data_IF_976154972730
#
_entry.id   IF_976154972730
#
_cell.length_a   1.000
_cell.length_b   1.000
_cell.length_c   1.000
_cell.angle_alpha   90.00
_cell.angle_beta   90.00
_cell.angle_gamma   90.00
#
_symmetry.space_group_name_H-M   'P 1'
#
loop_
_entity.id
_entity.type
_entity.pdbx_description
1 polymer ?
#
# COMPACT_ATOMS: atom_id res chain seq x y z
N UNK A 1 14.50 0.61 16.80
CA UNK A 1 13.38 1.12 17.04
C UNK A 1 12.15 0.92 15.80
N UNK A 2 11.03 0.52 16.13
CA UNK A 2 9.73 -0.15 14.85
C UNK A 2 9.32 1.77 14.53
N UNK A 3 9.57 1.30 12.81
CA UNK A 3 9.13 2.52 12.37
C UNK A 3 7.33 2.26 11.61
N UNK A 4 7.13 3.49 11.74
CA UNK A 4 5.37 3.05 11.99
C UNK A 4 4.95 3.86 10.35
N UNK A 5 4.49 2.67 9.54
CA UNK A 5 4.11 2.82 7.81
C UNK A 5 2.52 3.06 8.28
N UNK A 6 2.17 4.25 7.64
CA UNK A 6 0.84 4.30 7.41
C UNK A 6 0.58 4.38 5.62
N UNK A 7 -0.67 4.13 5.38
CA UNK A 7 -1.46 3.22 4.57
C UNK A 7 -2.25 4.23 4.18
N UNK A 8 -2.66 4.71 3.10
CA UNK A 8 -4.11 4.88 2.75
C UNK A 8 -4.85 3.98 2.62
N UNK A 9 -5.96 4.05 3.13
CA UNK A 9 -6.74 2.63 3.31
C UNK A 9 -8.43 3.09 2.76
N UNK A 10 -8.70 4.53 2.54
CA UNK A 10 -10.09 4.86 1.35
C UNK A 10 -9.83 6.17 1.61
N UNK A 11 -10.94 6.46 0.52
CA UNK A 11 -11.22 8.21 0.31
C UNK A 11 -12.33 8.69 0.82
N UNK A 12 -12.42 9.36 1.57
CA UNK A 12 -13.84 9.67 2.06
C UNK A 12 -14.63 11.38 1.64
N UNK A 13 -15.86 11.63 1.48
CA UNK A 13 -16.45 12.73 1.50
C UNK A 13 -15.82 13.49 2.47
N UNK A 14 -15.73 14.67 2.85
CA UNK A 14 -15.94 15.51 3.98
C UNK A 14 -17.54 16.01 4.18
N UNK A 15 -17.75 15.41 5.43
CA UNK A 15 -19.49 15.89 5.58
C UNK A 15 -19.73 17.27 6.64
N UNK A 16 -20.63 17.98 5.97
CA UNK A 16 -20.61 19.19 7.06
C UNK A 16 -21.49 19.04 8.49
N UNK A 17 -21.37 20.29 9.35
CA UNK A 17 -22.17 20.14 10.75
C UNK A 17 -23.92 19.62 10.34
N UNK A 18 -24.11 19.70 9.27
CA UNK A 18 -25.58 19.37 8.97
C UNK A 18 -25.46 17.87 8.00
N UNK A 19 -24.52 17.06 7.91
CA UNK A 19 -24.47 15.15 7.44
C UNK A 19 -24.36 15.14 6.02
N UNK A 20 -23.98 16.72 5.29
CA UNK A 20 -24.14 16.85 3.94
C UNK A 20 -22.73 16.35 3.29
N UNK A 21 -22.00 15.87 2.61
CA UNK A 21 -21.15 15.67 1.88
C UNK A 21 -20.43 16.83 0.92
N UNK A 22 -19.74 17.19 0.67
CA UNK A 22 -19.03 18.18 -0.12
C UNK A 22 -17.51 18.18 -0.11
N UNK A 23 -17.31 18.71 -1.33
CA UNK A 23 -15.62 18.57 -1.42
C UNK A 23 -15.24 17.55 -2.76
N UNK A 24 -14.22 17.53 -2.53
CA UNK A 24 -13.32 16.38 -3.42
C UNK A 24 -12.93 14.98 -2.45
N UNK A 25 -12.93 13.98 -2.93
CA UNK A 25 -12.77 13.06 -1.62
C UNK A 25 -11.37 13.50 -1.09
N UNK A 26 -11.09 12.94 0.23
CA UNK A 26 -10.41 13.41 0.98
C UNK A 26 -9.73 11.76 1.19
N UNK A 27 -8.24 10.99 1.46
CA UNK A 27 -7.43 10.44 1.74
C UNK A 27 -7.54 10.29 3.17
N UNK A 28 -8.01 8.91 3.55
CA UNK A 28 -8.09 8.26 5.00
C UNK A 28 -6.73 7.34 5.15
N UNK A 29 -6.00 7.73 6.20
CA UNK A 29 -4.62 7.04 6.23
C UNK A 29 -5.17 5.66 7.77
N UNK A 30 -4.30 5.16 7.86
CA UNK A 30 -4.23 4.21 9.12
C UNK A 30 -3.17 3.19 8.82
N UNK A 31 -2.87 2.79 10.09
CA UNK A 31 -1.76 1.52 10.22
C UNK A 31 -1.56 0.58 9.08
N UNK A 32 -0.78 -0.03 9.01
CA UNK A 32 -1.12 -1.20 7.93
C UNK A 32 -1.13 -2.18 8.60
N UNK A 33 -1.12 -2.72 9.98
CA UNK A 33 -1.04 -3.23 11.33
C UNK A 33 -2.55 -3.52 11.20
N UNK A 34 -3.34 -2.51 11.37
CA UNK A 34 -4.81 -2.01 11.35
C UNK A 34 -5.59 -2.64 10.10
N UNK A 35 -4.75 -2.40 9.26
CA UNK A 35 -5.76 -3.14 7.89
C UNK A 35 -5.78 -4.35 7.47
N UNK A 36 -4.39 -5.05 7.75
CA UNK A 36 -3.93 -6.36 7.58
C UNK A 36 -3.66 -7.38 9.04
N UNK A 37 -3.59 -6.69 10.01
CA UNK A 37 -2.91 -7.31 11.48
C UNK A 37 -1.64 -7.02 11.39
N UNK A 38 -1.24 -7.11 12.59
CA UNK A 38 0.31 -7.13 12.97
C UNK A 38 1.51 -8.34 12.75
N UNK A 39 0.29 -9.78 13.15
CA UNK A 39 1.44 -10.73 13.01
C UNK A 39 1.43 -11.15 11.45
N UNK A 40 0.85 -10.47 10.57
CA UNK A 40 1.00 -10.58 9.14
C UNK A 40 2.07 -9.81 8.69
N UNK A 41 1.63 -8.38 8.88
CA UNK A 41 2.96 -7.51 8.76
C UNK A 41 4.02 -7.62 9.14
N UNK A 42 4.54 -7.97 10.36
CA UNK A 42 5.60 -8.50 10.84
C UNK A 42 6.06 -9.69 10.52
N UNK A 43 5.32 -10.95 10.15
CA UNK A 43 5.49 -11.97 9.60
C UNK A 43 7.07 -11.95 8.50
N UNK A 44 7.06 -11.06 7.89
CA UNK A 44 7.90 -10.68 6.53
C UNK A 44 9.19 -10.06 7.03
N UNK A 45 9.11 -9.21 8.27
CA UNK A 45 10.45 -7.75 8.76
C UNK A 45 11.40 -8.62 8.42
N UNK A 46 11.69 -10.21 9.05
CA UNK A 46 12.94 -11.26 8.96
C UNK A 46 13.23 -11.48 7.40
N UNK A 47 12.63 -11.47 6.19
CA UNK A 47 12.90 -11.66 4.99
C UNK A 47 13.95 -10.92 4.44
N UNK A 48 14.80 -11.73 3.56
CA UNK A 48 15.60 -11.27 2.75
C UNK A 48 15.00 -10.16 2.27
N UNK A 49 15.61 -9.06 2.03
CA UNK A 49 15.09 -7.68 1.12
C UNK A 49 15.50 -7.90 -0.52
N UNK A 50 15.96 -9.03 -0.86
CA UNK A 50 16.00 -9.26 -2.34
C UNK A 50 14.87 -10.55 -2.43
N UNK A 51 14.62 -11.01 -1.94
CA UNK A 51 13.84 -12.01 -1.64
C UNK A 51 11.86 -11.14 -1.91
N UNK A 52 12.04 -10.19 -1.00
CA UNK A 52 11.10 -9.24 -1.04
C UNK A 52 10.36 -8.66 -2.21
N UNK A 53 11.64 -7.62 -2.77
CA UNK A 53 11.63 -7.54 -3.59
C UNK A 53 11.73 -8.38 -5.36
N UNK A 54 11.82 -9.56 -5.16
CA UNK A 54 11.29 -10.37 -6.09
C UNK A 54 9.96 -10.87 -5.94
N UNK A 55 9.56 -11.17 -4.69
CA UNK A 55 8.07 -10.93 -4.90
C UNK A 55 7.36 -10.07 -5.42
N UNK A 56 7.46 -8.64 -4.86
CA UNK A 56 6.68 -7.79 -5.38
C UNK A 56 6.92 -7.54 -7.65
N UNK A 57 8.21 -7.53 -7.86
CA UNK A 57 8.23 -7.79 -8.95
C UNK A 57 7.37 -9.02 -10.02
N UNK A 58 7.84 -10.04 -9.40
CA UNK A 58 6.91 -11.37 -9.77
C UNK A 58 5.40 -11.44 -10.02
N UNK A 59 4.76 -10.47 -8.73
CA UNK A 59 3.38 -9.77 -8.40
C UNK A 59 3.58 -8.98 -9.75
N UNK A 60 3.80 -8.04 -9.91
CA UNK A 60 3.54 -7.40 -11.04
C UNK A 60 3.36 -7.25 -12.28
N UNK A 61 4.31 -8.49 -12.75
CA UNK A 61 4.85 -9.64 -14.22
C UNK A 61 2.84 -10.61 -14.06
N UNK A 62 2.82 -10.81 -12.69
CA UNK A 62 1.54 -11.34 -13.31
C UNK A 62 0.26 -10.81 -13.33
N UNK A 63 0.14 -9.17 -12.85
CA UNK A 63 -0.91 -7.86 -12.45
C UNK A 63 -0.82 -7.53 -14.36
N UNK A 64 0.41 -7.28 -14.49
CA UNK A 64 0.60 -6.44 -15.94
C UNK A 64 1.67 -7.44 -16.88
N UNK A 65 1.12 -8.11 -17.52
CA UNK A 65 1.81 -9.35 -18.41
C UNK A 65 2.52 -8.64 -19.31
N UNK A 66 1.81 -7.56 -19.79
CA UNK A 66 2.47 -7.00 -21.18
C UNK A 66 3.70 -6.05 -20.70
N UNK A 67 3.89 -5.67 -19.44
CA UNK A 67 4.88 -5.01 -18.93
C UNK A 67 6.36 -5.62 -18.58
N UNK A 68 7.23 -5.01 -19.51
CA UNK A 68 9.00 -5.22 -19.16
C UNK A 68 9.51 -5.23 -18.48
N UNK A 69 10.21 -5.99 -17.76
CA UNK A 69 11.20 -5.40 -16.51
C UNK A 69 11.66 -3.99 -16.41
N UNK A 70 12.16 -3.64 -17.80
CA UNK A 70 12.19 -2.55 -17.77
C UNK A 70 11.25 -1.13 -17.05
N UNK A 71 9.69 -1.45 -17.32
CA UNK A 71 8.79 -0.65 -17.26
C UNK A 71 8.64 -0.80 -15.69
N UNK A 72 8.47 -1.76 -15.46
CA UNK A 72 8.11 -2.50 -13.88
C UNK A 72 9.91 -1.91 -12.81
N UNK A 73 10.59 -2.02 -13.21
CA UNK A 73 11.85 -1.40 -12.35
C UNK A 73 11.66 -0.05 -12.34
N UNK A 74 11.30 0.89 -13.33
CA UNK A 74 11.47 2.08 -13.70
C UNK A 74 10.53 2.91 -12.35
N UNK A 75 8.88 1.71 -11.84
CA UNK A 75 8.07 2.54 -11.10
C UNK A 75 8.08 1.86 -9.49
N UNK A 76 9.35 0.39 -9.38
CA UNK A 76 9.71 -0.11 -7.97
C UNK A 76 10.67 1.09 -7.42
N UNK A 77 11.53 1.84 -8.51
CA UNK A 77 12.66 2.63 -7.87
C UNK A 77 12.79 3.80 -7.03
#
# INVERSE_FOLDING_TARGET
MMQTYLCNCDFKKRVNKRGIEYGWDVAVYSSIEHIYGYDYVTSCYKDNPQDSWKQIVDYMHEMYPEATDNQIRKILK
#
